data_IF_715571761571
#
_entry.id   IF_715571761571
#
_cell.length_a   1.000
_cell.length_b   1.000
_cell.length_c   1.000
_cell.angle_alpha   90.00
_cell.angle_beta   90.00
_cell.angle_gamma   90.00
#
_symmetry.space_group_name_H-M   'P 1'
#
loop_
_entity.id
_entity.type
_entity.pdbx_description
1 polymer ?
#
# COMPACT_ATOMS: atom_id res chain seq x y z
N UNK A 1 3.54 13.13 8.49
CA UNK A 1 2.95 12.38 7.52
C UNK A 1 3.23 11.10 7.82
N UNK A 2 1.53 10.30 7.65
CA UNK A 2 1.60 8.56 8.19
C UNK A 2 2.30 7.86 7.48
N UNK A 3 2.26 6.52 7.41
CA UNK A 3 2.50 5.83 6.23
C UNK A 3 1.22 5.51 5.55
N UNK A 4 0.36 5.83 5.89
CA UNK A 4 -1.41 5.60 5.48
C UNK A 4 -1.40 6.80 4.43
N UNK A 5 -1.04 7.95 4.92
CA UNK A 5 -1.16 9.16 3.95
C UNK A 5 0.23 9.18 2.58
N UNK A 6 1.02 8.29 3.25
CA UNK A 6 2.52 8.66 1.89
C UNK A 6 2.24 7.64 1.11
N UNK A 7 1.19 6.88 1.34
CA UNK A 7 0.60 5.46 0.34
C UNK A 7 -0.23 6.34 -0.44
N UNK A 8 -1.02 6.74 0.20
CA UNK A 8 -2.44 7.64 -0.85
C UNK A 8 -1.17 8.60 -1.65
N UNK A 9 -0.87 9.64 -0.94
CA UNK A 9 0.09 10.68 -2.10
C UNK A 9 1.15 10.16 -2.75
N UNK A 10 1.76 8.48 -2.84
CA UNK A 10 2.58 7.94 -4.06
C UNK A 10 2.01 7.46 -4.77
N UNK A 11 1.01 7.20 -4.94
CA UNK A 11 0.30 6.04 -5.56
C UNK A 11 -1.00 6.76 -6.22
N UNK A 12 -1.55 7.74 -5.62
CA UNK A 12 -2.50 8.78 -6.44
C UNK A 12 -2.91 8.66 -7.53
N UNK A 13 -1.72 8.04 -9.00
CA UNK A 13 -1.66 8.28 -10.18
C UNK A 13 -1.54 6.52 -10.90
N UNK A 14 -2.07 5.96 -9.37
CA UNK A 14 -1.68 4.68 -9.72
C UNK A 14 -3.35 3.48 -8.91
N UNK A 15 -4.19 4.22 -9.06
CA UNK A 15 -5.61 3.56 -8.96
C UNK A 15 -5.83 3.26 -9.62
N UNK A 16 -6.18 1.63 -9.53
CA UNK A 16 -6.61 0.85 -11.01
C UNK A 16 -5.33 -0.05 -11.56
N UNK A 17 -4.78 0.67 -11.26
CA UNK A 17 -3.09 0.00 -11.53
C UNK A 17 -2.56 -1.22 -11.01
N UNK A 18 -2.55 -2.39 -11.59
CA UNK A 18 -1.57 -3.59 -10.71
C UNK A 18 -0.26 -2.78 -10.07
N UNK A 19 0.26 -2.49 -9.13
CA UNK A 19 2.01 -2.60 -8.56
C UNK A 19 2.40 -3.59 -7.80
N UNK A 20 3.67 -3.83 -7.85
CA UNK A 20 4.21 -4.70 -7.26
C UNK A 20 5.08 -3.77 -5.85
N UNK A 21 5.00 -4.68 -4.74
CA UNK A 21 5.71 -4.17 -3.81
C UNK A 21 7.28 -3.30 -3.59
N UNK A 22 7.77 -3.74 -4.72
CA UNK A 22 9.37 -3.36 -5.00
C UNK A 22 9.12 -1.63 -5.69
N UNK A 23 8.13 -1.76 -6.17
CA UNK A 23 7.53 -0.29 -6.72
C UNK A 23 6.93 0.64 -5.91
N UNK A 24 5.90 -0.05 -5.35
CA UNK A 24 5.47 0.33 -3.54
C UNK A 24 6.58 1.31 -2.93
N UNK A 25 7.55 0.85 -2.73
CA UNK A 25 8.93 0.70 -1.99
C UNK A 25 9.60 2.00 -2.24
N UNK A 26 10.08 1.38 -3.76
CA UNK A 26 10.70 2.71 -4.30
C UNK A 26 9.87 3.92 -4.14
N UNK A 27 8.97 4.50 -4.30
CA UNK A 27 8.10 5.50 -4.58
C UNK A 27 8.07 6.09 -3.05
N UNK A 28 7.93 5.34 -2.27
CA UNK A 28 8.00 5.69 -0.96
C UNK A 28 9.46 6.19 -0.40
N UNK A 29 10.60 5.67 -0.45
CA UNK A 29 11.61 5.49 -0.13
C UNK A 29 11.80 6.91 -1.15
N UNK A 30 11.95 6.85 -2.47
CA UNK A 30 12.36 8.45 -3.36
C UNK A 30 11.66 9.38 -2.80
N UNK A 31 10.29 9.91 -2.41
CA UNK A 31 9.45 10.76 -2.32
C UNK A 31 9.28 11.52 -0.87
N UNK A 32 9.68 10.07 0.07
CA UNK A 32 9.29 10.92 1.27
C UNK A 32 10.88 10.16 2.30
N UNK A 33 12.13 9.77 1.61
CA UNK A 33 13.01 8.80 2.87
C UNK A 33 12.05 8.11 3.94
N UNK A 34 11.05 7.16 3.31
CA UNK A 34 10.72 6.54 4.52
C UNK A 34 11.65 5.13 4.72
N UNK A 35 11.53 4.60 5.58
CA UNK A 35 11.83 3.41 6.35
C UNK A 35 11.57 2.10 5.12
N UNK A 36 12.74 1.00 4.59
CA UNK A 36 12.06 -0.16 4.50
C UNK A 36 11.35 -0.82 5.09
N UNK A 37 11.91 -1.10 6.40
CA UNK A 37 11.13 -2.25 7.09
C UNK A 37 9.71 -1.56 7.43
N UNK A 38 9.26 0.02 7.48
CA UNK A 38 7.82 0.39 8.17
C UNK A 38 6.77 0.27 7.30
N UNK A 39 7.23 -0.32 6.07
CA UNK A 39 6.23 -0.76 4.74
C UNK A 39 5.50 -1.93 5.12
N UNK A 40 4.55 -1.79 5.11
CA UNK A 40 3.67 -3.49 4.65
C UNK A 40 1.86 -3.22 4.00
N UNK A 41 2.18 -2.97 2.81
CA UNK A 41 0.90 -2.89 2.27
C UNK A 41 -0.29 -4.07 2.29
N UNK A 42 0.26 -5.07 2.99
CA UNK A 42 -0.59 -6.28 2.94
C UNK A 42 -1.54 -5.93 4.36
N UNK A 43 -1.13 -4.48 5.39
CA UNK A 43 -1.75 -4.30 6.18
C UNK A 43 -2.95 -3.33 5.97
N UNK A 44 -2.42 -2.44 4.77
CA UNK A 44 -3.66 -2.08 3.94
C UNK A 44 -4.65 -2.75 2.66
N UNK A 45 -4.58 -4.12 2.83
CA UNK A 45 -5.31 -4.83 1.50
C UNK A 45 -6.38 -4.71 2.25
N UNK A 46 -7.56 -5.31 1.24
CA UNK A 46 -8.54 -5.71 1.39
C UNK A 46 -8.44 -7.49 0.96
N UNK A 47 -8.71 -8.25 2.26
CA UNK A 47 -8.50 -9.11 1.96
C UNK A 47 -9.62 -10.44 3.00
N UNK A 48 -9.44 -11.66 3.12
CA UNK A 48 -10.40 -12.87 3.64
C UNK A 48 -10.14 -12.08 5.02
N UNK A 49 -9.64 -11.81 5.72
CA UNK A 49 -9.23 -11.44 7.35
C UNK A 49 -9.87 -10.01 7.46
N UNK A 50 -10.08 -9.27 6.70
CA UNK A 50 -10.49 -7.97 6.75
C UNK A 50 -11.79 -8.18 5.81
N UNK A 51 -12.68 -9.00 5.37
CA UNK A 51 -13.42 -8.87 4.94
C UNK A 51 -14.85 -8.97 5.76
N UNK A 52 -15.75 -7.60 5.94
CA UNK A 52 -16.60 -7.29 7.12
C UNK A 52 -15.92 -6.41 7.94
N UNK A 53 -14.64 -6.02 8.01
CA UNK A 53 -13.73 -5.25 9.43
C UNK A 53 -14.38 -3.65 8.76
N UNK A 54 -14.61 -3.02 9.85
CA UNK A 54 -14.93 -1.13 9.85
C UNK A 54 -14.03 -0.72 9.64
N UNK A 55 -13.01 -1.09 9.24
CA UNK A 55 -11.48 -0.11 9.11
C UNK A 55 -11.37 0.09 7.22
N UNK A 56 -11.97 1.65 7.15
CA UNK A 56 -12.22 2.46 5.75
C UNK A 56 -10.71 2.93 5.61
N UNK A 57 -9.74 1.64 6.10
CA UNK A 57 -8.28 2.03 5.35
C UNK A 57 -7.44 1.31 4.21
N UNK A 58 -8.65 0.69 3.75
CA UNK A 58 -8.40 -0.04 2.79
C UNK A 58 -7.52 0.27 1.26
N UNK A 59 -6.35 -0.06 0.89
CA UNK A 59 -5.83 1.02 -0.31
C UNK A 59 -5.33 0.15 -1.24
N UNK A 60 -5.62 -1.13 -1.30
CA UNK A 60 -5.18 -2.35 -1.72
C UNK A 60 -6.28 -3.39 -1.86
N UNK A 61 -6.29 -4.54 -3.30
CA UNK A 61 -6.44 -5.65 -3.21
C UNK A 61 -5.52 -6.55 -3.61
N UNK A 62 -5.12 -7.23 -2.67
CA UNK A 62 -4.50 -8.54 -2.74
C UNK A 62 -4.85 -9.38 -3.45
N UNK A 63 -3.48 -9.57 -4.67
CA UNK A 63 -3.62 -10.34 -5.77
C UNK A 63 -2.94 -11.61 -5.01
N UNK A 64 -1.41 -11.38 -4.87
CA UNK A 64 -0.44 -12.66 -4.66
C UNK A 64 0.68 -11.76 -3.91
N UNK A 65 1.13 -12.51 -3.29
CA UNK A 65 2.53 -12.16 -2.05
C UNK A 65 3.23 -11.05 -2.57
N UNK A 66 3.29 -10.75 -3.88
CA UNK A 66 4.38 -9.27 -4.28
C UNK A 66 3.20 -8.03 -5.00
N UNK A 67 2.52 -8.58 -5.19
CA UNK A 67 0.98 -8.08 -6.36
C UNK A 67 -0.09 -7.32 -6.02
N UNK A 68 0.06 -5.74 -5.66
CA UNK A 68 -1.53 -5.40 -5.26
C UNK A 68 -2.03 -4.74 -6.00
#
# INVERSE_FOLDING_TARGET
MTIYEQFIEALKEKIGDTVTFAEIKDRLITKFNTKPGSMNPADYCYNRYNKGRVFNKNLFIYINKKTY
#
